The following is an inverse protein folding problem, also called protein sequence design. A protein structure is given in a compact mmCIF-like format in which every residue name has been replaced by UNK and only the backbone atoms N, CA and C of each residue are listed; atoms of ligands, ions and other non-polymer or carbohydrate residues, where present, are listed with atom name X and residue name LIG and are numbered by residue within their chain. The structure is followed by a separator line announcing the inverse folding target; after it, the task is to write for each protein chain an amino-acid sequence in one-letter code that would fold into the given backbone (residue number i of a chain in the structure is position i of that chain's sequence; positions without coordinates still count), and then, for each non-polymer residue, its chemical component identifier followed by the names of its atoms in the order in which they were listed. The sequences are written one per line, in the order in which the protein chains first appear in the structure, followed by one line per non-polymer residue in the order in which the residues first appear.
data_IF_877779064446
#
_entry.id   IF_877779064446
#
_cell.length_a   1.000
_cell.length_b   1.000
_cell.length_c   1.000
_cell.angle_alpha   90.00
_cell.angle_beta   90.00
_cell.angle_gamma   90.00
#
_symmetry.space_group_name_H-M   'P 1'
#
loop_
_entity.id
_entity.type
_entity.pdbx_description
1 polymer ?
#
# COMPACT_ATOMS: atom_id res chain seq x y z
N UNK A 1 7.75 7.47 -14.37
CA UNK A 1 6.99 7.72 -12.85
C UNK A 1 6.34 6.45 -12.35
N UNK A 2 5.91 6.78 -11.23
CA UNK A 2 5.13 5.76 -10.33
C UNK A 2 3.49 6.28 -11.34
N UNK A 3 3.41 5.03 -11.28
CA UNK A 3 2.01 4.62 -11.45
C UNK A 3 1.54 4.52 -10.77
N UNK A 4 0.46 5.15 -9.23
CA UNK A 4 -0.20 4.79 -8.56
C UNK A 4 -1.58 4.95 -9.29
N UNK A 5 -2.46 3.85 -8.97
CA UNK A 5 -3.50 3.90 -10.06
C UNK A 5 -4.37 5.17 -9.23
N UNK A 6 -5.19 5.45 -10.45
CA UNK A 6 -5.85 6.65 -10.07
C UNK A 6 -7.05 6.73 -9.20
N UNK A 7 -7.83 5.68 -8.61
CA UNK A 7 -8.38 5.35 -7.81
C UNK A 7 -7.88 4.06 -6.81
N UNK A 8 -7.40 4.02 -5.74
CA UNK A 8 -6.92 3.63 -5.02
C UNK A 8 -7.97 2.33 -4.54
N UNK A 9 -8.90 2.88 -4.59
CA UNK A 9 -10.30 1.91 -4.02
C UNK A 9 -10.53 0.97 -5.02
N UNK A 10 -10.12 0.76 -6.47
CA UNK A 10 -10.19 0.12 -7.31
C UNK A 10 -8.84 -1.44 -6.52
N UNK A 11 -8.01 -0.99 -6.26
CA UNK A 11 -6.98 -1.50 -6.34
C UNK A 11 -6.96 -2.43 -5.18
N UNK A 12 -7.72 -2.24 -4.27
CA UNK A 12 -7.65 -2.75 -2.45
C UNK A 12 -8.62 -4.28 -3.39
N UNK A 13 -9.41 -3.99 -4.12
CA UNK A 13 -9.93 -5.57 -4.85
C UNK A 13 -8.78 -6.24 -5.31
N UNK A 14 -8.10 -5.80 -5.55
CA UNK A 14 -7.01 -6.97 -6.35
C UNK A 14 -6.10 -7.57 -5.50
N UNK A 15 -5.79 -9.10 -5.82
CA UNK A 15 -4.74 -9.66 -4.53
C UNK A 15 -5.27 -10.32 -3.56
N UNK A 16 -4.50 -10.57 -2.58
CA UNK A 16 -5.07 -11.76 -1.71
C UNK A 16 -4.57 -10.71 -0.35
N UNK A 17 -5.27 -10.11 0.95
CA UNK A 17 -4.98 -9.51 1.86
C UNK A 17 -4.05 -10.32 2.69
N UNK A 18 -2.53 -9.85 2.65
CA UNK A 18 -1.48 -10.77 3.26
C UNK A 18 -1.55 -9.42 4.62
N UNK A 19 -2.00 -8.49 5.35
CA UNK A 19 -2.05 -7.42 6.82
C UNK A 19 -3.32 -6.83 6.67
N UNK A 20 -3.65 -7.06 7.88
CA UNK A 20 -4.84 -5.65 8.50
C UNK A 20 -4.32 -5.02 9.44
N UNK A 21 -3.37 -5.54 10.18
CA UNK A 21 -2.97 -5.64 11.95
C UNK A 21 -2.10 -4.68 12.50
N UNK A 22 -1.13 -4.18 11.18
CA UNK A 22 0.29 -3.46 11.22
C UNK A 22 1.32 -4.61 11.67
N UNK A 23 0.98 -5.73 11.32
CA UNK A 23 2.12 -7.00 11.70
C UNK A 23 3.32 -6.50 9.86
N UNK A 24 3.81 -5.97 10.08
CA UNK A 24 4.46 -5.64 8.63
C UNK A 24 5.78 -7.00 8.68
N UNK A 25 6.22 -7.32 9.52
CA UNK A 25 6.93 -8.59 9.37
C UNK A 25 6.81 -9.45 8.08
N UNK A 26 5.23 -9.75 7.94
CA UNK A 26 4.30 -10.89 6.66
C UNK A 26 4.66 -10.00 5.54
N UNK A 27 4.97 -8.91 5.41
CA UNK A 27 5.03 -7.76 4.24
C UNK A 27 6.29 -8.40 3.19
N UNK A 28 6.21 -8.63 2.36
CA UNK A 28 6.71 -8.85 1.28
C UNK A 28 7.20 -7.30 0.42
N UNK A 29 8.25 -7.28 -0.64
CA UNK A 29 8.99 -5.41 -1.13
C UNK A 29 7.93 -6.21 -2.98
N UNK A 30 6.97 -5.00 -3.34
CA UNK A 30 5.30 -5.11 -4.26
C UNK A 30 4.57 -5.50 -3.48
N UNK A 31 4.15 -5.76 -2.27
CA UNK A 31 3.17 -5.80 -1.71
C UNK A 31 2.58 -4.36 -1.92
N UNK A 32 1.17 -4.39 -1.63
CA UNK A 32 0.54 -2.64 -1.53
C UNK A 32 -0.34 -2.52 -0.44
N UNK A 33 -0.03 -1.11 0.16
CA UNK A 33 -0.11 -0.65 1.19
C UNK A 33 -1.71 -0.05 1.20
N UNK A 34 -2.87 -0.33 1.68
CA UNK A 34 -3.85 0.33 1.66
C UNK A 34 -3.81 1.89 2.86
N UNK A 35 -3.95 3.04 2.49
CA UNK A 35 -4.55 3.88 3.79
C UNK A 35 -6.02 4.80 3.26
N UNK A 36 -6.36 4.90 4.56
CA UNK A 36 -7.17 6.01 4.64
C UNK A 36 -8.26 6.18 5.74
N UNK A 37 -9.45 5.52 5.55
CA UNK A 37 -10.34 5.41 6.98
C UNK A 37 -11.12 4.19 7.24
N UNK A 38 -11.13 3.69 8.57
CA UNK A 38 -12.21 2.34 8.50
C UNK A 38 -13.06 2.77 8.25
N UNK A 39 -14.03 1.45 8.31
CA UNK A 39 -15.47 1.67 8.24
C UNK A 39 -16.06 2.07 9.73
N UNK A 40 -17.04 2.61 10.00
CA UNK A 40 -17.47 2.89 10.69
C UNK A 40 -19.18 2.54 10.79
N UNK A 41 -20.18 2.59 12.25
CA UNK A 41 -21.10 1.87 12.00
C UNK A 41 -21.99 2.71 11.13
N UNK A 42 -21.76 4.32 10.63
CA UNK A 42 -22.21 5.27 10.08
C UNK A 42 -21.96 5.13 8.50
N UNK A 43 -20.62 4.72 8.12
CA UNK A 43 -19.64 4.91 6.95
C UNK A 43 -18.71 3.77 6.95
N UNK A 44 -19.01 3.19 5.09
CA UNK A 44 -17.95 2.51 4.80
C UNK A 44 -16.54 2.79 4.52
N UNK A 45 -15.80 1.66 4.64
CA UNK A 45 -13.82 2.60 4.49
C UNK A 45 -14.00 2.73 3.40
N UNK A 46 -12.97 4.12 3.48
CA UNK A 46 -12.80 4.79 2.30
C UNK A 46 -10.89 4.70 2.25
N UNK A 47 -11.01 4.21 0.63
CA UNK A 47 -9.22 4.05 0.86
C UNK A 47 -9.19 5.20 -0.22
N UNK A 48 -8.00 6.04 0.20
CA UNK A 48 -7.54 6.91 0.34
C UNK A 48 -6.27 7.21 -0.99
N UNK A 49 -5.50 6.75 -0.40
CA UNK A 49 -4.23 6.25 -0.95
C UNK A 49 -3.22 5.21 -0.83
N UNK A 50 -2.35 5.04 -1.57
CA UNK A 50 -1.48 3.18 -1.95
C UNK A 50 -0.21 3.42 -1.65
N UNK A 51 0.68 3.00 -1.09
CA UNK A 51 2.20 2.82 -1.43
C UNK A 51 2.58 1.14 -1.50
N UNK A 52 3.94 0.95 -2.02
CA UNK A 52 4.45 0.03 -2.12
C UNK A 52 5.37 -0.54 -1.15
N UNK A 53 5.66 -1.79 -1.01
CA UNK A 53 6.24 -1.92 0.46
C UNK A 53 7.63 -2.66 -0.94
N UNK A 54 8.67 -1.93 0.22
CA UNK A 54 9.94 -2.24 -0.37
C UNK A 54 10.73 -2.91 0.58
N UNK A 55 10.44 -3.35 1.58
CA UNK A 55 11.57 -3.73 2.54
C UNK A 55 12.06 -3.17 3.78
N UNK A 56 12.29 -3.72 4.50
CA UNK A 56 13.13 -2.95 6.12
C UNK A 56 12.31 -1.90 6.45
N UNK A 57 10.95 -2.21 6.10
CA UNK A 57 10.00 -1.11 7.16
C UNK A 57 9.44 -0.15 6.15
N UNK A 58 10.01 -0.38 4.97
CA UNK A 58 9.78 1.33 4.19
C UNK A 58 8.88 0.82 3.38
N UNK A 59 8.16 1.66 2.29
CA UNK A 59 7.83 1.70 1.48
C UNK A 59 7.59 3.20 0.67
N UNK A 60 7.38 3.10 -0.58
CA UNK A 60 7.21 4.20 -1.84
C UNK A 60 5.94 4.75 -2.14
N UNK A 61 5.58 5.73 -1.76
CA UNK A 61 4.43 6.49 -2.28
C UNK A 61 4.56 7.78 -3.07
N UNK A 62 3.37 8.37 -3.57
CA UNK A 62 3.71 9.56 -4.28
C UNK A 62 2.71 10.41 -3.21
N UNK A 63 3.11 11.10 -2.99
CA UNK A 63 2.30 12.43 -1.70
C UNK A 63 2.75 13.85 -2.33
N UNK A 64 2.41 14.34 -3.21
CA UNK A 64 2.76 15.39 -4.00
C UNK A 64 4.09 15.57 -4.87
N UNK A 65 5.20 14.58 -4.11
CA UNK A 65 6.12 13.93 -5.19
C UNK A 65 6.60 12.55 -4.42
N UNK A 66 7.04 12.14 -5.30
CA UNK A 66 7.56 10.49 -4.75
C UNK A 66 8.54 10.48 -3.32
N UNK A 67 8.00 9.61 -2.53
CA UNK A 67 9.07 9.86 -1.39
C UNK A 67 8.71 7.89 -1.20
N UNK A 68 10.09 8.24 -0.30
CA UNK A 68 10.01 6.57 0.85
C UNK A 68 9.79 7.09 2.22
N UNK A 69 8.64 6.39 2.71
CA UNK A 69 8.10 6.79 4.42
C UNK A 69 8.41 5.10 5.20
N UNK A 70 8.42 5.51 6.46
CA UNK A 70 8.84 4.24 7.31
C UNK A 70 7.51 3.95 7.66
N UNK A 71 7.01 2.55 8.35
CA UNK A 71 6.48 2.37 9.47
C UNK A 71 6.89 1.95 10.66
N UNK A 72 8.39 2.00 10.32
CA UNK A 72 8.79 1.69 12.04
C UNK A 72 9.03 3.07 12.51
N UNK A 73 8.27 3.03 13.67
CA UNK A 73 8.64 4.31 14.65
C UNK A 73 10.11 4.95 15.16
N UNK A 74 10.61 4.19 14.93
CA UNK A 74 11.99 4.65 15.38
C UNK A 74 13.06 5.06 14.13
N UNK A 75 12.50 5.10 13.21
CA UNK A 75 13.23 5.30 11.71
C UNK A 75 13.12 6.83 11.90
N UNK A 76 13.94 7.63 11.11
CA UNK A 76 13.91 8.68 10.99
C UNK A 76 13.15 9.51 9.26
N UNK A 77 12.88 8.90 8.91
CA UNK A 77 11.49 8.95 8.00
C UNK A 77 10.49 7.77 8.33
N UNK A 78 10.10 7.89 9.24
CA UNK A 78 8.35 7.19 9.74
C UNK A 78 7.77 8.17 9.54
N UNK A 79 6.83 8.12 8.98
CA UNK A 79 5.64 8.30 8.22
C UNK A 79 4.19 8.05 9.36
N UNK A 80 4.01 8.68 10.59
CA UNK A 80 3.02 8.49 12.17
C UNK A 80 1.56 9.39 11.22
N UNK A 81 1.62 9.96 9.90
CA UNK A 81 0.49 10.20 9.37
C UNK A 81 -0.28 8.71 8.28
N UNK A 82 0.21 8.70 7.62
CA UNK A 82 0.53 7.01 7.25
C UNK A 82 0.30 6.10 7.66
N UNK A 83 1.08 5.85 8.74
CA UNK A 83 0.93 5.04 10.15
C UNK A 83 -0.47 4.60 10.60
N UNK A 84 -1.10 5.98 10.52
CA UNK A 84 -2.64 5.96 11.50
C UNK A 84 -3.54 6.09 10.67
N UNK A 85 -3.31 6.05 8.84
CA UNK A 85 -4.23 5.53 8.54
C UNK A 85 -4.13 4.28 7.77
N UNK A 86 -3.05 3.28 7.93
CA UNK A 86 -2.59 2.25 7.31
C UNK A 86 -4.29 1.19 7.22
N UNK A 87 -4.41 0.62 6.79
CA UNK A 87 -5.92 -0.67 6.60
C UNK A 87 -5.58 -1.46 6.23
N UNK A 88 -4.93 -1.92 5.14
CA UNK A 88 -4.55 -3.43 5.02
C UNK A 88 -3.49 -3.69 4.38
N UNK A 89 -2.58 -4.44 3.31
CA UNK A 89 -1.93 -4.42 2.55
C UNK A 89 -2.51 -5.75 2.03
N UNK A 90 -2.02 -6.31 0.65
CA UNK A 90 -2.67 -6.76 -0.02
C UNK A 90 -1.35 -7.13 -0.57
N UNK A 91 -0.93 -8.31 -1.63
CA UNK A 91 -0.63 -9.22 -2.53
C UNK A 91 -1.33 -9.42 -3.80
N UNK A 92 -0.71 -8.72 -4.75
CA UNK A 92 -1.19 -9.38 -6.25
C UNK A 92 -0.84 -10.62 -6.49
N UNK A 93 -1.55 -11.47 -6.83
CA UNK A 93 -1.30 -12.83 -7.11
C UNK A 93 -1.07 -12.89 -8.78
N UNK A 94 0.46 -13.57 -9.02
CA UNK A 94 0.37 -14.13 -10.61
C UNK A 94 0.36 -15.28 -10.79
N UNK A 95 -0.82 -15.41 -11.08
CA UNK A 95 -1.45 -16.82 -11.28
C UNK A 95 -0.96 -17.22 -12.79
N UNK A 96 0.21 -16.30 -13.37
CA UNK A 96 0.09 -16.77 -14.99
C UNK A 96 -0.84 -15.67 -15.54
N UNK A 97 -1.30 -15.03 -15.44
CA UNK A 97 -2.37 -14.23 -16.02
C UNK A 97 -1.62 -12.69 -16.19
N UNK A 98 -1.46 -12.61 -16.91
CA UNK A 98 0.32 -10.78 -17.16
C UNK A 98 -1.09 -9.85 -16.65
N UNK A 99 -2.71 -10.21 -17.07
CA UNK A 99 -3.21 -8.38 -16.90
C UNK A 99 -3.64 -8.53 -15.26
N UNK A 100 -3.11 -9.48 -14.21
CA UNK A 100 -2.80 -9.48 -12.42
C UNK A 100 -1.52 -8.94 -12.58
N UNK A 101 -0.47 -8.68 -13.64
CA UNK A 101 0.95 -8.72 -12.68
C UNK A 101 1.10 -7.47 -12.56
N UNK A 102 1.44 -6.67 -11.55
CA UNK A 102 1.81 -5.07 -11.59
C UNK A 102 3.13 -4.97 -11.66
N UNK A 103 3.93 -4.63 -12.75
CA UNK A 103 5.58 -4.87 -12.44
C UNK A 103 5.54 -3.35 -12.22
N UNK A 104 7.20 -3.53 -11.63
CA UNK A 104 7.56 -2.51 -10.66
C UNK A 104 7.91 -0.95 -11.85
N UNK A 105 7.63 -1.28 -13.20
CA UNK A 105 7.71 -0.52 -14.48
C UNK A 105 6.42 0.33 -14.63
N UNK A 106 5.38 -0.60 -14.19
CA UNK A 106 3.50 -0.21 -13.73
C UNK A 106 3.46 0.77 -13.37
N UNK A 107 3.77 -0.18 -12.32
CA UNK A 107 3.57 1.33 -11.10
C UNK A 107 3.92 2.32 -10.91
N UNK A 108 5.58 2.50 -11.33
CA UNK A 108 6.30 3.41 -11.14
C UNK A 108 6.70 4.15 -12.98
N UNK A 109 5.58 3.84 -13.81
CA UNK A 109 5.32 4.86 -14.58
C UNK A 109 5.23 6.40 -14.10
#
# INVERSE_FOLDING_TARGET
GLIIPRDASQQVWAGVEVDNQRDFAKLRPGDLLFFGQPATDSTAERVVHVGMWIGNGEFIHASGMIRISSMNPQAANFDKYEYNRYLRAKRLIHANDDKYLITADKVLE
#
